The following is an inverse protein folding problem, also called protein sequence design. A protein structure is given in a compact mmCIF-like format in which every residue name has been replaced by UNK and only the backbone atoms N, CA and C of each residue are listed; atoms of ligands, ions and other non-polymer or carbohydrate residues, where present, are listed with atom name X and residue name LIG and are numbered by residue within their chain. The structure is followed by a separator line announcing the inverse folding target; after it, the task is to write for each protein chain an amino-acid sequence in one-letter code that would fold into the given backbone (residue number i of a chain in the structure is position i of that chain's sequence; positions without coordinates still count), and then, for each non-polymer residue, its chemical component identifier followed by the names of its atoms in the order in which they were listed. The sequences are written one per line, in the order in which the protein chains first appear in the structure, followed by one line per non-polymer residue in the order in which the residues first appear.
data_IF_218967335105
#
_entry.id   IF_218967335105
#
_cell.length_a   1.000
_cell.length_b   1.000
_cell.length_c   1.000
_cell.angle_alpha   90.00
_cell.angle_beta   90.00
_cell.angle_gamma   90.00
#
_symmetry.space_group_name_H-M   'P 1'
#
loop_
_entity.id
_entity.type
_entity.pdbx_description
1 polymer ?
#
# COMPACT_ATOMS: atom_id res chain seq x y z
N UNK A 1 31.10 8.01 7.71
CA UNK A 1 30.09 7.10 8.57
C UNK A 1 28.48 7.37 8.21
N UNK A 2 28.63 8.94 8.32
CA UNK A 2 26.85 9.31 7.60
C UNK A 2 26.48 8.44 6.16
N UNK A 3 27.51 8.13 5.43
CA UNK A 3 26.90 8.13 4.13
C UNK A 3 26.82 6.38 3.92
N UNK A 4 27.78 5.31 4.89
CA UNK A 4 27.40 4.07 5.10
C UNK A 4 26.60 3.93 5.68
N UNK A 5 25.61 4.88 6.88
CA UNK A 5 24.56 4.36 7.44
C UNK A 5 23.13 4.91 6.54
N UNK A 6 23.46 5.67 5.49
CA UNK A 6 22.43 5.62 4.04
C UNK A 6 22.89 5.01 3.39
N UNK A 7 23.78 4.30 3.31
CA UNK A 7 23.65 3.00 2.27
C UNK A 7 23.18 1.77 3.03
N UNK A 8 23.63 1.27 3.95
CA UNK A 8 23.08 0.61 4.91
C UNK A 8 21.55 0.66 5.14
N UNK A 9 20.68 1.86 5.70
CA UNK A 9 19.52 1.95 4.98
C UNK A 9 19.06 1.91 3.93
N UNK A 10 19.58 2.21 3.04
CA UNK A 10 19.01 2.07 1.62
C UNK A 10 19.16 0.51 1.11
N UNK A 11 19.87 -0.05 1.65
CA UNK A 11 19.91 -1.67 1.56
C UNK A 11 19.26 -2.59 2.12
N UNK A 12 18.97 -2.27 3.75
CA UNK A 12 17.81 -2.86 4.41
C UNK A 12 16.61 -2.47 3.92
N UNK A 13 16.04 -1.03 3.27
CA UNK A 13 15.33 -0.97 2.48
C UNK A 13 14.89 -1.76 0.85
N UNK A 14 15.92 -2.71 0.61
CA UNK A 14 15.39 -3.16 -0.82
C UNK A 14 14.66 -4.62 -0.47
N UNK A 15 15.02 -5.29 0.69
CA UNK A 15 14.28 -6.64 0.83
C UNK A 15 13.12 -6.18 1.86
N UNK A 16 12.17 -5.74 1.40
CA UNK A 16 10.54 -5.16 2.54
C UNK A 16 9.89 -6.26 1.85
N UNK A 17 9.63 -6.47 0.61
CA UNK A 17 8.88 -7.43 -0.23
C UNK A 17 9.16 -8.56 0.20
N UNK A 18 8.10 -9.00 0.58
CA UNK A 18 7.40 -10.27 1.33
C UNK A 18 6.33 -11.26 0.47
N UNK A 19 6.48 -11.15 -0.80
CA UNK A 19 5.08 -12.00 -1.30
C UNK A 19 4.54 -13.50 -0.50
N UNK A 20 3.15 -13.02 -0.74
CA UNK A 20 1.98 -13.35 0.62
C UNK A 20 0.98 -13.90 -0.29
N UNK A 21 0.10 -15.36 -0.44
CA UNK A 21 -0.91 -15.51 -0.68
C UNK A 21 -2.43 -14.66 -1.04
N UNK A 22 -2.22 -14.12 -2.14
CA UNK A 22 -3.75 -13.56 -2.44
C UNK A 22 -4.64 -13.84 -3.84
N UNK A 23 -5.95 -13.58 -3.13
CA UNK A 23 -6.54 -13.38 -4.30
C UNK A 23 -6.39 -12.53 -4.88
N UNK A 24 -5.85 -11.38 -5.27
CA UNK A 24 -5.19 -10.56 -5.83
C UNK A 24 -6.76 -9.54 -5.56
N UNK A 25 -6.08 -8.48 -6.86
CA UNK A 25 -7.30 -7.14 -6.85
C UNK A 25 -7.27 -6.84 -7.80
N UNK A 26 -8.38 -5.89 -8.79
CA UNK A 26 -8.42 -4.96 -9.72
C UNK A 26 -7.63 -3.92 -9.77
N UNK A 27 -6.59 -3.82 -10.85
CA UNK A 27 -6.15 -2.77 -11.10
C UNK A 27 -6.83 -2.15 -12.76
N UNK A 28 -7.10 -0.57 -12.27
CA UNK A 28 -7.85 0.09 -13.53
C UNK A 28 -6.49 0.22 -14.85
N UNK A 29 -7.17 0.08 -15.74
CA UNK A 29 -6.25 -0.01 -17.10
C UNK A 29 -5.83 1.14 -17.81
N UNK A 30 -6.74 2.45 -17.17
CA UNK A 30 -6.63 3.78 -17.35
C UNK A 30 -6.50 4.24 -16.38
N UNK A 31 -5.26 5.44 -15.68
CA UNK A 31 -5.10 6.44 -14.80
C UNK A 31 -4.62 7.92 -15.25
N UNK A 32 -5.43 8.99 -15.07
CA UNK A 32 -5.39 9.82 -15.52
C UNK A 32 -4.98 11.56 -14.13
N UNK A 33 -4.28 12.38 -14.70
CA UNK A 33 -3.75 13.01 -13.43
C UNK A 33 -4.61 14.35 -13.98
N UNK A 34 -5.68 14.66 -12.73
CA UNK A 34 -6.63 16.23 -13.17
C UNK A 34 -6.52 16.95 -11.94
N UNK A 35 -5.47 17.80 -12.16
CA UNK A 35 -4.93 18.57 -11.01
C UNK A 35 -4.27 17.68 -9.99
N UNK A 36 -4.85 18.42 -8.36
CA UNK A 36 -4.41 17.52 -7.48
C UNK A 36 -5.21 15.60 -6.99
N UNK A 37 -5.59 15.24 -8.13
CA UNK A 37 -6.21 13.94 -8.23
C UNK A 37 -5.73 13.24 -8.91
N UNK A 38 -5.53 11.45 -8.64
CA UNK A 38 -5.71 10.59 -9.87
C UNK A 38 -7.41 10.19 -10.02
N UNK A 39 -7.45 10.67 -11.70
CA UNK A 39 -8.85 9.95 -12.14
C UNK A 39 -8.52 8.60 -12.38
N UNK A 40 -9.58 7.76 -12.61
CA UNK A 40 -9.50 6.04 -13.10
C UNK A 40 -10.59 6.15 -13.73
N UNK A 41 -10.29 5.78 -15.05
CA UNK A 41 -11.45 5.47 -15.94
C UNK A 41 -12.51 3.95 -15.66
N UNK A 42 -13.45 3.95 -15.71
CA UNK A 42 -14.31 2.80 -15.48
C UNK A 42 -14.89 1.83 -16.47
N UNK A 43 -14.18 2.99 -18.09
CA UNK A 43 -14.53 1.89 -19.27
C UNK A 43 -13.07 1.18 -19.22
N UNK A 44 -11.95 1.54 -18.69
CA UNK A 44 -11.10 0.99 -18.66
C UNK A 44 -11.23 -1.03 -18.04
N UNK A 45 -11.01 -1.95 -18.99
CA UNK A 45 -10.53 -3.29 -18.55
C UNK A 45 -9.37 -3.49 -17.67
N UNK A 46 -10.07 -3.67 -16.66
CA UNK A 46 -9.67 -3.94 -15.34
C UNK A 46 -8.44 -5.03 -15.72
N UNK A 47 -7.19 -5.33 -14.83
CA UNK A 47 -6.32 -5.99 -14.56
C UNK A 47 -6.08 -6.85 -13.43
N UNK A 48 -6.23 -8.03 -13.48
CA UNK A 48 -5.39 -8.71 -11.52
C UNK A 48 -4.57 -8.40 -11.10
N UNK A 49 -4.43 -8.04 -10.18
CA UNK A 49 -2.89 -7.57 -9.68
C UNK A 49 -3.01 -8.85 -8.35
N UNK A 50 -1.17 -9.12 -7.86
CA UNK A 50 -1.47 -9.80 -7.17
C UNK A 50 0.25 -9.23 -6.41
N UNK A 51 0.42 -9.27 -5.26
CA UNK A 51 1.49 -9.15 -4.20
C UNK A 51 2.53 -9.52 -5.16
N UNK A 52 3.54 -8.56 -5.34
CA UNK A 52 4.74 -8.87 -5.87
C UNK A 52 6.36 -8.19 -5.59
N UNK A 53 7.19 -8.23 -5.52
CA UNK A 53 8.77 -7.99 -5.33
C UNK A 53 8.66 -6.43 -5.57
N UNK A 54 8.95 -5.79 -4.86
CA UNK A 54 9.16 -4.36 -4.97
C UNK A 54 7.92 -3.33 -4.68
N UNK A 55 6.47 -3.70 -4.43
CA UNK A 55 5.34 -3.07 -4.40
C UNK A 55 5.25 -2.40 -2.97
N UNK A 56 5.63 -2.40 -1.89
CA UNK A 56 5.85 -1.84 -1.06
C UNK A 56 6.59 -0.61 -1.07
N UNK A 57 8.14 -1.50 -1.52
CA UNK A 57 9.45 -0.71 -1.60
C UNK A 57 9.04 0.64 -2.52
N UNK A 58 7.98 0.45 -3.39
CA UNK A 58 7.50 1.45 -4.59
C UNK A 58 6.72 2.29 -3.89
N UNK A 59 5.35 1.88 -3.22
CA UNK A 59 4.88 2.97 -2.56
C UNK A 59 5.08 3.48 -1.38
N UNK A 60 6.35 3.09 -0.55
CA UNK A 60 6.80 3.95 0.33
C UNK A 60 7.87 4.95 -0.40
N UNK A 61 8.30 5.03 -1.31
CA UNK A 61 8.44 6.40 -2.05
C UNK A 61 7.56 7.13 -2.31
N UNK A 62 6.16 6.88 -2.79
CA UNK A 62 4.95 7.98 -3.10
C UNK A 62 5.26 9.14 -2.03
N UNK A 63 5.51 8.94 -0.90
CA UNK A 63 5.58 10.34 0.09
C UNK A 63 6.14 11.65 -0.54
N UNK A 64 7.42 11.75 -1.26
CA UNK A 64 7.83 12.90 -2.34
C UNK A 64 8.11 12.43 -3.61
N UNK A 65 7.09 11.66 -4.07
CA UNK A 65 7.33 11.66 -5.50
C UNK A 65 6.41 12.46 -6.14
N UNK A 66 6.87 12.73 -7.32
CA UNK A 66 5.73 13.46 -8.17
C UNK A 66 4.64 13.06 -8.67
N UNK A 67 3.87 14.13 -9.14
CA UNK A 67 2.42 13.58 -9.70
C UNK A 67 2.39 11.90 -10.75
N UNK A 68 3.28 12.46 -11.36
CA UNK A 68 3.15 11.42 -12.89
C UNK A 68 3.84 9.86 -12.17
N UNK A 69 4.39 10.11 -11.15
CA UNK A 69 5.52 9.08 -10.46
C UNK A 69 4.51 8.01 -9.96
N UNK A 70 3.37 8.91 -8.76
CA UNK A 70 1.64 8.77 -8.05
C UNK A 70 0.98 7.48 -9.28
N UNK A 71 1.03 8.67 -10.39
CA UNK A 71 -0.33 8.23 -11.30
C UNK A 71 0.60 6.67 -12.18
N UNK A 72 1.43 6.59 -12.20
CA UNK A 72 2.31 5.60 -12.63
C UNK A 72 2.65 4.25 -11.55
N UNK A 73 2.49 4.41 -10.31
CA UNK A 73 2.01 3.49 -9.77
C UNK A 73 0.73 3.00 -9.57
N UNK A 74 -0.08 4.02 -9.66
CA UNK A 74 -1.49 3.77 -9.41
C UNK A 74 -2.28 2.67 -10.82
N UNK A 75 -1.47 3.42 -12.02
CA UNK A 75 -1.69 2.23 -12.94
C UNK A 75 -1.12 0.90 -13.15
N UNK A 76 -0.07 0.57 -12.55
CA UNK A 76 0.25 -0.42 -12.22
C UNK A 76 -0.08 -1.23 -11.22
N UNK A 77 -0.74 -0.64 -10.28
CA UNK A 77 -0.96 -1.47 -8.76
C UNK A 77 -2.19 -1.41 -8.34
N UNK A 78 -3.22 -0.14 -8.45
CA UNK A 78 -4.37 -0.54 -8.60
C UNK A 78 -4.66 1.27 -7.82
N UNK A 79 -6.57 1.30 -7.61
CA UNK A 79 -6.39 2.52 -6.28
C UNK A 79 -6.22 2.12 -5.29
N UNK A 80 -5.96 2.66 -4.25
CA UNK A 80 -6.08 2.75 -2.72
C UNK A 80 -7.43 2.48 -2.19
N UNK A 81 -8.74 3.06 -2.85
CA UNK A 81 -10.06 2.98 -2.73
C UNK A 81 -10.31 4.01 -1.57
N UNK A 82 -9.57 5.30 -1.76
CA UNK A 82 -9.31 6.34 -0.52
C UNK A 82 -10.63 6.69 -0.42
N UNK A 83 -11.49 6.97 0.76
CA UNK A 83 -12.71 8.14 1.38
C UNK A 83 -13.05 9.18 1.49
N UNK A 84 -13.58 10.41 1.73
CA UNK A 84 -13.13 11.76 1.90
C UNK A 84 -12.43 12.13 2.88
N UNK A 85 -12.41 11.31 3.58
CA UNK A 85 -11.45 11.46 4.95
C UNK A 85 -10.05 11.31 4.54
N UNK A 86 -9.45 10.44 3.42
CA UNK A 86 -8.05 10.45 2.87
C UNK A 86 -7.22 8.72 3.81
N UNK A 87 -8.68 8.14 3.84
CA UNK A 87 -8.45 6.99 4.57
C UNK A 87 -9.19 5.49 3.91
N UNK A 88 -8.50 4.25 3.92
CA UNK A 88 -8.98 2.83 2.75
C UNK A 88 -10.54 2.97 2.73
N UNK A 89 -11.29 3.29 2.25
CA UNK A 89 -12.68 3.03 2.25
C UNK A 89 -13.07 1.84 2.95
N UNK A 90 -12.41 0.60 3.04
CA UNK A 90 -12.53 -0.72 3.99
C UNK A 90 -12.47 -0.13 5.79
N UNK A 91 -12.10 0.96 5.95
CA UNK A 91 -11.75 1.89 7.24
C UNK A 91 -13.61 1.39 7.97
N UNK A 92 -13.15 0.83 9.17
CA UNK A 92 -14.49 0.98 9.87
C UNK A 92 -14.65 2.18 10.89
N UNK A 93 -14.85 3.17 10.70
CA UNK A 93 -15.01 4.35 11.85
C UNK A 93 -15.75 4.40 12.82
N UNK A 94 -16.87 3.13 12.25
CA UNK A 94 -17.99 2.61 13.69
C UNK A 94 -18.14 1.83 14.34
N UNK A 95 -17.00 1.22 14.66
CA UNK A 95 -16.51 0.25 15.99
C UNK A 95 -17.18 0.99 17.22
N UNK A 96 -18.33 0.03 18.10
CA UNK A 96 -18.92 1.22 19.34
C UNK A 96 -17.15 0.56 20.03
N UNK A 97 -16.53 2.00 20.93
CA UNK A 97 -15.51 1.98 21.70
C UNK A 97 -13.93 1.90 20.89
N UNK A 98 -14.27 2.01 19.61
CA UNK A 98 -12.61 2.20 18.73
C UNK A 98 -12.41 3.59 19.02
N UNK A 99 -11.80 4.13 19.21
CA UNK A 99 -11.46 5.60 19.18
C UNK A 99 -10.63 5.93 17.76
N UNK A 100 -10.23 6.33 16.78
CA UNK A 100 -9.28 6.64 15.90
C UNK A 100 -9.10 7.97 16.41
N UNK A 101 -7.09 7.59 16.43
CA UNK A 101 -6.81 9.15 17.30
C UNK A 101 -6.71 10.09 15.88
N UNK A 102 -6.99 11.66 16.43
CA UNK A 102 -7.39 12.47 15.81
C UNK A 102 -6.23 12.86 14.41
N UNK A 103 -5.15 12.18 14.19
CA UNK A 103 -3.83 12.19 13.62
C UNK A 103 -3.64 10.98 12.68
N UNK A 104 -4.67 10.24 12.54
CA UNK A 104 -5.04 9.12 11.73
C UNK A 104 -5.77 9.94 10.63
N UNK A 105 -6.61 10.50 10.57
CA UNK A 105 -7.27 11.71 9.38
C UNK A 105 -6.23 12.46 9.22
N UNK A 106 -6.10 12.49 7.66
CA UNK A 106 -5.82 13.50 7.10
C UNK A 106 -6.08 15.05 7.79
N UNK A 107 -5.25 16.28 8.05
CA UNK A 107 -6.39 17.54 8.05
C UNK A 107 -7.15 17.55 6.99
N UNK A 108 -8.29 17.78 7.36
CA UNK A 108 -9.39 17.94 6.67
C UNK A 108 -8.48 18.12 4.97
N UNK A 109 -8.80 17.11 4.11
CA UNK A 109 -8.51 17.70 2.44
C UNK A 109 -9.59 18.31 2.17
N UNK A 110 -10.84 18.69 2.94
CA UNK A 110 -11.78 19.98 2.62
C UNK A 110 -10.89 21.00 1.93
N UNK A 111 -10.86 21.33 0.76
CA UNK A 111 -10.94 21.95 -0.30
C UNK A 111 -9.80 23.32 0.34
N UNK A 112 -8.65 23.30 -0.29
CA UNK A 112 -7.60 24.31 -0.49
C UNK A 112 -8.80 25.23 -0.94
N UNK A 113 -8.90 27.05 -0.41
CA UNK A 113 -10.24 27.16 -1.33
C UNK A 113 -9.22 27.79 -2.59
N UNK A 114 -10.32 27.59 -3.64
CA UNK A 114 -10.23 27.50 -4.98
C UNK A 114 -9.96 25.55 -5.94
N UNK A 115 -10.07 24.86 -5.10
CA UNK A 115 -10.46 23.69 -5.55
C UNK A 115 -11.83 23.16 -6.38
N UNK A 116 -11.59 22.81 -7.31
CA UNK A 116 -13.13 22.22 -8.23
C UNK A 116 -13.92 21.42 -7.31
N UNK A 117 -13.50 20.86 -6.20
CA UNK A 117 -14.47 19.99 -4.85
C UNK A 117 -15.01 21.07 -4.43
N UNK A 118 -13.99 21.97 -3.90
CA UNK A 118 -14.69 22.88 -3.19
C UNK A 118 -16.04 23.66 -3.88
N UNK A 119 -15.95 23.96 -5.16
CA UNK A 119 -17.21 24.64 -5.51
C UNK A 119 -18.48 23.46 -6.28
N UNK A 120 -17.88 22.17 -6.27
CA UNK A 120 -18.91 21.00 -6.47
C UNK A 120 -19.84 20.64 -5.30
N UNK A 121 -18.82 20.99 -4.23
CA UNK A 121 -19.42 20.67 -2.64
C UNK A 121 -20.72 21.63 -2.12
N UNK A 122 -20.09 22.93 -2.63
CA UNK A 122 -21.11 23.91 -2.64
C UNK A 122 -22.56 24.25 -3.21
N UNK A 123 -21.82 23.75 -4.63
CA UNK A 123 -23.32 23.39 -5.72
C UNK A 123 -24.19 22.40 -5.03
N UNK A 124 -23.57 21.31 -4.70
CA UNK A 124 -24.22 19.96 -4.04
C UNK A 124 -25.37 21.00 -2.56
N UNK A 125 -25.41 21.84 -2.62
CA UNK A 125 -26.37 22.78 -1.23
C UNK A 125 -26.04 22.36 0.12
N UNK A 126 -25.02 21.57 0.23
CA UNK A 126 -24.19 20.85 1.37
C UNK A 126 -24.43 22.18 2.43
N UNK A 127 -25.27 22.32 3.52
CA UNK A 127 -25.73 22.99 4.45
C UNK A 127 -24.19 23.72 5.50
N UNK A 128 -23.83 24.44 5.60
CA UNK A 128 -22.70 24.68 6.82
C UNK A 128 -23.15 24.87 8.07
N UNK A 129 -24.55 24.23 8.53
CA UNK A 129 -25.10 24.33 9.76
C UNK A 129 -25.69 22.88 10.39
N UNK A 130 -25.41 21.78 9.17
CA UNK A 130 -25.75 20.10 9.41
C UNK A 130 -24.49 20.35 10.59
N UNK A 131 -25.03 19.28 11.66
CA UNK A 131 -23.88 18.41 12.89
C UNK A 131 -22.93 17.23 12.02
N UNK A 132 -21.96 16.87 12.96
CA UNK A 132 -20.55 16.27 12.08
C UNK A 132 -20.63 14.80 11.25
N UNK A 133 -21.82 14.26 12.34
CA UNK A 133 -22.02 12.59 11.67
C UNK A 133 -22.84 13.00 10.45
N UNK A 134 -23.72 13.62 10.10
CA UNK A 134 -24.98 13.75 9.41
C UNK A 134 -24.37 14.28 8.07
N UNK A 135 -23.48 15.35 7.75
CA UNK A 135 -22.72 15.41 6.11
C UNK A 135 -21.86 14.65 5.42
N UNK A 136 -21.32 13.76 6.85
CA UNK A 136 -20.51 12.18 6.11
C UNK A 136 -20.93 11.54 6.06
N UNK A 137 -22.10 11.33 6.55
CA UNK A 137 -23.52 9.65 6.10
C UNK A 137 -24.25 10.69 4.87
N UNK A 138 -24.16 11.56 4.57
CA UNK A 138 -25.03 12.46 3.48
C UNK A 138 -23.93 12.34 2.09
N UNK A 139 -22.70 12.40 2.44
CA UNK A 139 -21.95 12.63 1.35
C UNK A 139 -21.36 10.80 1.28
N UNK A 140 -22.05 9.93 1.19
CA UNK A 140 -22.18 8.58 0.80
C UNK A 140 -21.61 8.13 -0.66
N UNK A 141 -20.55 7.67 -0.81
CA UNK A 141 -19.26 7.37 -0.02
C UNK A 141 -17.78 7.08 -0.38
N UNK A 142 -16.88 7.93 -1.35
CA UNK A 142 -16.64 7.71 -1.91
C UNK A 142 -15.61 9.09 -3.08
N UNK A 143 -14.77 9.05 -2.90
CA UNK A 143 -14.07 10.03 -4.11
C UNK A 143 -14.45 10.04 -5.68
N UNK A 144 -15.69 8.71 -5.25
CA UNK A 144 -15.54 8.34 -6.92
C UNK A 144 -14.51 7.30 -7.82
N UNK A 145 -14.46 8.04 -9.06
CA UNK A 145 -13.39 8.05 -9.78
C UNK A 145 -11.86 8.42 -9.53
N UNK A 146 -11.82 9.50 -8.38
CA UNK A 146 -10.95 10.26 -8.38
C UNK A 146 -10.59 9.92 -7.28
N UNK A 147 -9.14 9.95 -6.89
CA UNK A 147 -8.13 10.12 -5.58
C UNK A 147 -7.47 11.19 -5.27
N UNK A 148 -7.32 12.20 -4.05
CA UNK A 148 -6.24 12.88 -4.06
C UNK A 148 -4.96 12.50 -3.43
N UNK A 149 -3.95 13.31 -4.31
CA UNK A 149 -2.33 12.58 -4.08
C UNK A 149 -2.36 12.61 -3.00
N UNK A 150 -2.57 13.57 -1.96
CA UNK A 150 -2.40 14.07 -0.67
C UNK A 150 -2.67 12.84 0.08
N UNK A 151 -3.76 11.93 -0.13
CA UNK A 151 -3.93 11.08 0.46
C UNK A 151 -2.80 9.76 0.20
N UNK A 152 -2.30 9.51 -1.09
CA UNK A 152 -1.72 9.20 -1.36
C UNK A 152 -0.25 9.08 -0.63
N UNK A 153 0.61 9.87 -0.61
CA UNK A 153 1.81 10.70 -0.42
C UNK A 153 1.09 10.30 1.64
N UNK A 154 0.18 10.79 2.40
CA UNK A 154 -0.02 10.85 3.22
C UNK A 154 0.06 8.91 3.76
N UNK A 155 -0.34 8.35 3.26
CA UNK A 155 -0.34 6.88 3.50
C UNK A 155 1.25 6.15 3.48
N UNK A 156 1.10 6.58 2.08
CA UNK A 156 3.05 6.12 2.16
C UNK A 156 3.89 6.46 3.00
N UNK A 157 3.53 7.88 3.78
CA UNK A 157 4.56 8.55 4.40
C UNK A 157 4.55 7.63 5.85
N UNK A 158 3.18 7.56 6.31
CA UNK A 158 2.83 6.49 7.50
C UNK A 158 3.29 5.69 7.47
N UNK A 159 3.36 4.47 6.45
CA UNK A 159 4.06 3.41 6.02
C UNK A 159 5.56 3.17 6.11
N UNK A 160 6.01 4.40 5.52
CA UNK A 160 7.42 4.39 5.34
C UNK A 160 8.13 5.21 6.75
N UNK A 161 7.42 6.15 7.34
CA UNK A 161 7.89 5.82 9.32
C UNK A 161 7.67 4.95 9.99
N UNK A 162 6.69 3.91 9.41
CA UNK A 162 6.24 2.61 10.48
C UNK A 162 7.72 2.08 10.09
N UNK A 163 7.97 1.47 8.88
CA UNK A 163 8.86 0.53 8.26
C UNK A 163 10.37 0.96 8.75
N UNK A 164 10.75 2.73 8.64
CA UNK A 164 11.76 3.20 9.02
C UNK A 164 12.10 3.07 10.67
N UNK A 165 11.33 3.20 11.69
CA UNK A 165 11.16 3.19 12.92
C UNK A 165 11.59 1.64 13.39
N UNK A 166 10.62 0.72 12.63
CA UNK A 166 11.46 -0.26 12.46
C UNK A 166 12.86 -1.00 12.44
N UNK A 167 12.95 -0.52 11.65
CA UNK A 167 14.72 -0.95 10.60
C UNK A 167 15.84 -0.39 11.79
N UNK A 168 15.28 1.10 12.51
CA UNK A 168 16.52 1.65 13.22
C UNK A 168 16.43 0.83 14.61
N UNK A 169 14.98 0.27 14.63
CA UNK A 169 15.32 -0.63 16.34
C UNK A 169 15.82 -1.54 15.96
N UNK A 170 15.61 -2.41 14.97
CA UNK A 170 16.65 -3.88 14.69
C UNK A 170 17.95 -3.44 14.44
N UNK A 171 18.75 -2.38 14.54
CA UNK A 171 19.78 -2.15 14.68
C UNK A 171 20.41 -1.31 15.74
N UNK A 172 19.72 -1.65 16.98
CA UNK A 172 19.65 -1.11 18.39
C UNK A 172 19.75 0.50 18.58
N UNK A 173 19.09 1.10 17.50
CA UNK A 173 19.48 2.30 17.62
C UNK A 173 17.85 2.83 17.82
N UNK A 174 17.71 4.20 18.12
CA UNK A 174 16.41 4.85 18.68
C UNK A 174 15.83 5.36 17.43
N UNK A 175 14.62 5.46 16.64
CA UNK A 175 13.99 6.19 15.84
C UNK A 175 13.57 7.90 15.91
N UNK A 176 14.24 9.16 15.07
CA UNK A 176 14.42 9.85 15.41
C UNK A 176 12.89 10.66 16.03
N UNK A 177 12.69 11.39 15.98
CA UNK A 177 11.08 12.05 16.36
C UNK A 177 10.61 12.59 14.82
N UNK A 178 11.14 12.71 13.57
CA UNK A 178 10.41 12.96 13.03
C UNK A 178 9.94 11.59 12.20
N UNK A 179 10.77 10.41 12.46
CA UNK A 179 10.37 9.39 12.26
C UNK A 179 8.87 8.83 12.73
N UNK A 180 9.07 9.19 13.91
CA UNK A 180 8.05 8.70 15.24
C UNK A 180 6.35 10.11 14.94
N UNK A 181 6.55 10.92 14.26
CA UNK A 181 5.97 11.83 13.71
C UNK A 181 4.89 11.22 12.86
N UNK A 182 6.18 11.18 11.40
CA UNK A 182 5.65 10.56 10.19
C UNK A 182 4.72 9.06 10.54
N UNK A 183 5.08 7.98 11.20
CA UNK A 183 4.90 6.54 11.38
C UNK A 183 3.38 7.07 12.35
N UNK A 184 3.23 7.94 12.90
CA UNK A 184 2.07 7.89 14.07
C UNK A 184 1.38 9.07 14.43
N UNK A 185 1.74 9.87 14.06
CA UNK A 185 1.53 11.46 14.53
C UNK A 185 2.04 12.35 15.51
N UNK A 186 1.63 13.31 15.62
CA UNK A 186 2.40 14.05 16.93
C UNK A 186 2.14 13.64 18.06
N UNK A 187 0.62 12.63 18.23
CA UNK A 187 0.35 12.14 19.39
C UNK A 187 1.36 10.83 20.01
N UNK A 188 1.51 9.99 18.84
CA UNK A 188 2.30 9.02 19.50
C UNK A 188 3.69 9.81 19.67
N UNK A 189 4.50 10.76 18.97
CA UNK A 189 5.61 11.54 19.55
C UNK A 189 5.36 11.95 20.91
N UNK A 190 4.35 12.68 21.46
CA UNK A 190 4.00 13.07 22.47
C UNK A 190 4.07 11.86 23.47
N UNK A 191 3.22 10.80 23.53
CA UNK A 191 3.53 9.87 24.16
C UNK A 191 4.78 9.64 24.49
N UNK A 192 5.73 9.08 23.09
CA UNK A 192 6.85 8.50 23.92
C UNK A 192 7.77 9.46 24.67
N UNK A 193 7.63 10.94 24.07
CA UNK A 193 8.05 11.84 25.18
C UNK A 193 8.16 12.33 26.74
N UNK A 194 6.44 11.99 26.49
CA UNK A 194 5.97 12.63 27.72
C UNK A 194 6.17 11.12 29.09
N UNK A 195 6.64 10.11 28.65
CA UNK A 195 6.43 8.58 29.01
C UNK A 195 7.87 8.58 29.57
N UNK A 196 8.99 9.41 28.83
CA UNK A 196 10.43 9.03 28.24
C UNK A 196 10.72 7.78 28.10
N UNK A 197 10.14 7.46 27.08
CA UNK A 197 10.23 6.00 26.96
C UNK A 197 11.44 5.89 25.63
N UNK A 198 12.21 4.97 26.51
CA UNK A 198 13.56 4.65 25.58
C UNK A 198 14.16 3.32 25.26
N UNK A 199 13.75 2.52 26.00
CA UNK A 199 13.69 1.04 25.96
C UNK A 199 12.88 0.44 24.57
N UNK A 200 14.19 -0.47 23.87
CA UNK A 200 13.85 -0.64 22.71
C UNK A 200 12.71 -1.64 22.40
N UNK A 201 11.96 -2.78 23.34
CA UNK A 201 11.30 -3.54 23.39
C UNK A 201 9.76 -2.65 23.47
N UNK A 202 9.67 -1.86 24.41
CA UNK A 202 8.81 -0.74 24.40
C UNK A 202 8.63 0.09 23.45
N UNK A 203 9.27 0.49 22.28
CA UNK A 203 9.64 1.09 21.27
C UNK A 203 9.05 0.47 20.31
N UNK A 204 9.48 -0.86 20.09
CA UNK A 204 8.89 -2.16 19.37
C UNK A 204 7.37 -2.45 19.85
N UNK A 205 6.72 -2.33 20.74
CA UNK A 205 6.01 -2.24 21.18
C UNK A 205 4.40 -1.16 20.48
N UNK A 206 5.10 -0.02 20.27
CA UNK A 206 4.94 1.15 19.23
C UNK A 206 4.57 0.93 18.17
N UNK A 207 5.51 -0.17 17.37
CA UNK A 207 5.57 0.33 16.10
C UNK A 207 4.96 -1.02 15.82
N UNK A 208 4.52 -2.26 16.47
CA UNK A 208 3.48 -3.25 16.53
C UNK A 208 2.30 -3.00 16.66
N UNK A 209 1.76 -1.69 17.31
CA UNK A 209 0.42 -0.82 17.61
C UNK A 209 0.13 -0.12 16.30
N UNK A 210 1.20 0.42 15.66
CA UNK A 210 1.25 1.63 14.82
C UNK A 210 0.55 0.44 13.47
N UNK A 211 1.40 -0.38 13.36
CA UNK A 211 0.84 -1.41 12.26
C UNK A 211 -0.38 -2.84 12.15
N UNK A 212 -0.85 -2.72 13.50
CA UNK A 212 -2.13 -2.97 13.95
C UNK A 212 -3.03 -2.50 13.76
N UNK A 213 -2.80 -0.69 13.90
CA UNK A 213 -3.82 0.35 13.45
C UNK A 213 -3.87 0.33 11.76
N UNK A 214 -3.14 -0.01 11.36
CA UNK A 214 -2.69 -0.10 9.60
C UNK A 214 -3.86 -1.19 8.96
N UNK A 215 -3.56 -2.11 9.54
CA UNK A 215 -4.69 -3.73 9.71
C UNK A 215 -5.66 -3.41 10.42
N UNK A 216 -5.83 -2.94 10.56
CA UNK A 216 -7.35 -2.32 11.29
C UNK A 216 -8.11 -1.40 9.90
N UNK A 217 -7.19 -0.46 9.80
CA UNK A 217 -8.14 0.43 8.67
C UNK A 217 -8.12 0.13 7.49
N UNK A 218 -6.99 -1.34 7.02
CA UNK A 218 -7.33 -1.81 5.73
C UNK A 218 -8.02 -2.65 5.97
N UNK A 219 -8.34 -3.80 6.85
CA UNK A 219 -8.96 -5.04 7.18
C UNK A 219 -9.20 -6.04 6.03
N UNK A 220 -8.05 -6.41 6.20
CA UNK A 220 -7.27 -7.70 5.58
C UNK A 220 -8.07 -8.80 5.43
N UNK A 221 -8.72 -9.51 4.44
CA UNK A 221 -9.76 -10.32 4.94
C UNK A 221 -9.06 -11.91 4.76
N UNK A 222 -9.22 -12.85 5.59
CA UNK A 222 -8.47 -14.06 5.68
C UNK A 222 -9.79 -14.84 4.48
N UNK A 223 -9.32 -15.32 3.62
CA UNK A 223 -10.27 -16.16 2.81
C UNK A 223 -9.64 -17.72 2.85
N UNK A 224 -10.28 -18.98 3.05
CA UNK A 224 -10.01 -20.52 2.38
C UNK A 224 -10.30 -20.39 0.89
N UNK A 225 -9.63 -20.59 0.23
CA UNK A 225 -9.95 -20.50 -0.90
C UNK A 225 -9.34 -22.37 -1.47
N UNK A 226 -9.92 -22.95 -2.53
CA UNK A 226 -10.00 -24.53 -2.79
C UNK A 226 -8.18 -24.56 -2.84
N UNK A 227 -7.33 -23.29 -2.77
CA UNK A 227 -5.92 -23.66 -2.89
C UNK A 227 -5.26 -23.22 -1.80
N UNK A 228 -5.78 -22.89 -0.46
CA UNK A 228 -5.39 -22.61 0.76
C UNK A 228 -6.02 -21.45 1.87
N UNK A 229 -5.40 -21.21 2.20
CA UNK A 229 -5.23 -19.72 3.10
C UNK A 229 -4.45 -18.41 2.40
N UNK A 230 -5.55 -17.86 1.86
CA UNK A 230 -5.12 -16.53 1.18
C UNK A 230 -5.65 -15.06 2.07
N UNK A 231 -4.95 -13.65 1.98
CA UNK A 231 -4.89 -12.76 2.12
C UNK A 231 -5.45 -11.99 1.44
N UNK A 232 -6.61 -11.52 1.48
CA UNK A 232 -7.43 -11.09 0.41
C UNK A 232 -8.05 -9.53 1.42
N UNK A 233 -8.91 -9.09 0.97
CA UNK A 233 -9.60 -7.98 1.45
C UNK A 233 -9.48 -6.73 0.08
N UNK A 234 -10.21 -6.10 -0.47
CA UNK A 234 -10.68 -5.69 -1.85
C UNK A 234 -10.41 -4.99 -1.90
N UNK A 235 -8.26 -4.81 -2.33
CA UNK A 235 -7.55 -3.67 -2.71
C UNK A 235 -6.36 -3.47 -2.36
N UNK A 236 -5.92 -2.71 -2.85
CA UNK A 236 -4.09 -2.07 -2.98
C UNK A 236 -3.54 -2.01 -1.43
N UNK A 237 -4.54 -1.30 -0.82
CA UNK A 237 -3.87 -0.89 0.51
C UNK A 237 -4.15 -1.60 1.35
N UNK A 238 -5.11 -2.98 2.07
CA UNK A 238 -4.74 -3.82 2.38
C UNK A 238 -3.52 -4.45 2.06
N UNK A 239 -3.15 -5.25 0.62
CA UNK A 239 -1.83 -5.53 0.55
C UNK A 239 -0.64 -4.83 1.44
N UNK A 240 -0.74 -3.65 0.87
CA UNK A 240 0.24 -3.18 1.02
C UNK A 240 0.50 -3.04 2.89
N UNK A 241 -0.34 -3.21 3.34
CA UNK A 241 -0.55 -3.47 5.36
C UNK A 241 -0.29 -4.90 5.20
N UNK A 242 -0.10 -5.48 4.52
CA UNK A 242 0.02 -6.82 5.25
C UNK A 242 1.43 -7.04 4.35
N UNK A 243 2.44 -6.33 3.59
CA UNK A 243 3.60 -6.66 3.19
C UNK A 243 4.04 -5.63 4.06
N UNK A 244 3.60 -4.55 4.52
CA UNK A 244 4.39 -3.43 5.60
C UNK A 244 4.39 -4.81 6.72
N UNK A 245 3.23 -5.38 7.37
CA UNK A 245 3.73 -6.11 8.53
C UNK A 245 4.72 -7.09 8.15
N UNK A 246 4.57 -8.11 7.28
CA UNK A 246 5.86 -8.75 6.97
C UNK A 246 7.30 -8.47 7.07
N UNK A 247 7.49 -6.99 6.65
CA UNK A 247 8.54 -6.69 6.78
C UNK A 247 9.23 -6.01 7.62
N UNK A 248 8.13 -5.81 8.70
CA UNK A 248 8.17 -5.34 9.80
C UNK A 248 8.42 -6.50 10.75
N UNK A 249 7.43 -7.44 10.77
CA UNK A 249 7.97 -8.80 11.63
C UNK A 249 8.81 -9.39 11.71
N UNK A 250 9.65 -8.75 9.80
CA UNK A 250 10.91 -9.47 9.41
C UNK A 250 10.67 -10.88 9.04
N UNK A 251 9.36 -11.42 8.95
CA UNK A 251 8.81 -12.61 8.33
C UNK A 251 9.57 -12.24 6.67
N UNK A 252 10.07 -13.51 6.92
CA UNK A 252 10.67 -14.08 5.96
C UNK A 252 10.07 -15.19 5.66
N UNK A 253 9.24 -15.00 5.08
CA UNK A 253 8.11 -16.03 4.53
C UNK A 253 8.79 -17.43 3.76
N UNK A 254 8.87 -18.79 4.29
CA UNK A 254 9.35 -19.81 4.20
C UNK A 254 8.36 -20.35 2.71
N UNK A 255 7.03 -19.82 3.10
CA UNK A 255 6.12 -20.13 1.70
C UNK A 255 6.16 -18.90 0.98
N UNK A 256 6.36 -19.30 -0.12
CA UNK A 256 6.47 -18.55 -1.82
C UNK A 256 5.59 -18.71 -2.25
N UNK A 257 4.20 -17.75 -3.13
CA UNK A 257 3.20 -18.11 -3.44
C UNK A 257 3.62 -18.36 -4.70
N UNK A 258 3.20 -19.63 -5.93
CA UNK A 258 3.48 -19.98 -7.07
C UNK A 258 2.65 -19.05 -7.70
N UNK A 259 3.18 -18.82 -8.99
CA UNK A 259 2.60 -18.24 -10.30
C UNK A 259 1.15 -19.05 -10.76
N UNK A 260 0.97 -20.21 -10.72
CA UNK A 260 -0.41 -20.67 -10.34
C UNK A 260 -1.48 -20.20 -9.02
N UNK A 261 -2.43 -19.78 -9.46
CA UNK A 261 -3.14 -18.84 -8.93
C UNK A 261 -4.02 -19.84 -7.69
N UNK A 262 -3.70 -19.55 -6.32
CA UNK A 262 -3.90 -20.11 -5.23
C UNK A 262 -3.01 -21.17 -4.75
N UNK A 263 -1.58 -21.62 -5.73
CA UNK A 263 -0.37 -23.07 -5.00
C UNK A 263 0.81 -21.86 -4.26
N UNK A 264 0.78 -22.38 -3.17
CA UNK A 264 1.64 -21.99 -2.38
C UNK A 264 2.82 -23.45 -1.65
N UNK A 265 4.39 -22.51 -1.72
CA UNK A 265 5.09 -23.66 -1.67
C UNK A 265 6.18 -23.25 -0.27
N UNK A 266 6.90 -24.02 0.36
CA UNK A 266 8.15 -23.75 0.77
C UNK A 266 9.46 -23.47 0.15
N UNK A 267 9.95 -22.04 0.11
CA UNK A 267 10.55 -21.34 -0.63
C UNK A 267 12.44 -22.20 -0.70
N UNK A 268 12.75 -22.57 -1.53
CA UNK A 268 14.26 -22.26 -1.65
C UNK A 268 14.32 -20.81 -2.23
N UNK A 269 14.52 -19.62 -1.53
CA UNK A 269 14.61 -18.43 -2.17
C UNK A 269 15.05 -18.49 -3.52
N UNK A 270 13.69 -17.78 -4.45
CA UNK A 270 14.22 -18.25 -5.91
C UNK A 270 15.58 -17.01 -6.01
N UNK A 271 15.85 -17.60 -6.75
CA UNK A 271 17.01 -16.03 -7.99
C UNK A 271 15.97 -15.08 -7.88
N UNK A 272 16.65 -13.94 -7.66
CA UNK A 272 16.32 -12.82 -7.93
C UNK A 272 15.65 -12.49 -9.47
N UNK A 273 14.58 -12.50 -9.50
CA UNK A 273 13.45 -11.90 -11.18
C UNK A 273 13.30 -13.48 -11.36
N UNK A 274 13.68 -14.40 -10.77
CA UNK A 274 13.07 -15.95 -11.34
C UNK A 274 11.06 -16.02 -11.15
N UNK A 275 10.41 -16.21 -11.98
CA UNK A 275 9.32 -16.46 -11.26
C UNK A 275 8.97 -17.93 -10.40
N UNK A 276 8.31 -17.27 -9.50
CA UNK A 276 8.22 -18.56 -8.33
C UNK A 276 7.20 -19.71 -8.67
N UNK A 277 7.32 -21.04 -8.96
CA UNK A 277 6.76 -22.51 -8.89
C UNK A 277 7.00 -23.45 -7.95
N UNK A 278 6.00 -23.86 -7.65
CA UNK A 278 5.97 -25.26 -6.82
C UNK A 278 6.59 -26.21 -7.21
N UNK A 279 7.11 -27.27 -6.79
CA UNK A 279 7.81 -28.57 -6.84
C UNK A 279 7.12 -29.20 -8.60
N UNK A 280 5.64 -29.43 -7.58
CA UNK A 280 4.43 -29.85 -8.60
C UNK A 280 4.58 -29.08 -9.76
N UNK A 281 4.06 -27.58 -9.95
CA UNK A 281 3.93 -26.85 -11.02
C UNK A 281 5.45 -26.80 -11.96
N UNK A 282 6.74 -27.08 -11.33
CA UNK A 282 7.88 -27.21 -11.58
C UNK A 282 7.95 -28.63 -12.93
N UNK A 283 7.49 -29.78 -11.96
CA UNK A 283 7.43 -31.28 -12.56
C UNK A 283 6.45 -31.29 -13.67
N UNK A 284 5.47 -30.51 -13.60
CA UNK A 284 4.55 -30.68 -14.88
C UNK A 284 5.20 -29.34 -16.42
N UNK A 285 6.20 -28.72 -16.11
CA UNK A 285 6.73 -28.32 -17.26
C UNK A 285 6.03 -26.55 -17.15
N UNK A 286 4.88 -26.08 -16.01
CA UNK A 286 4.22 -25.26 -16.19
C UNK A 286 5.52 -23.73 -16.42
N UNK A 287 6.68 -23.96 -15.74
CA UNK A 287 7.49 -23.17 -15.92
C UNK A 287 8.21 -22.79 -17.27
N UNK A 288 8.28 -23.89 -17.93
CA UNK A 288 8.82 -23.97 -19.00
C UNK A 288 7.54 -23.47 -20.59
N UNK A 289 6.61 -23.62 -20.10
CA UNK A 289 5.53 -23.26 -20.87
C UNK A 289 5.04 -21.65 -20.64
N UNK A 290 4.96 -21.17 -19.90
CA UNK A 290 5.34 -19.81 -19.38
C UNK A 290 6.30 -19.03 -19.90
N UNK A 291 7.92 -19.81 -19.75
CA UNK A 291 9.37 -19.27 -20.45
C UNK A 291 8.58 -18.85 -21.91
N UNK A 292 8.08 -20.21 -22.51
CA UNK A 292 7.94 -19.88 -24.02
C UNK A 292 7.20 -19.43 -24.17
N UNK A 293 5.68 -18.92 -23.61
CA UNK A 293 5.07 -17.67 -23.90
C UNK A 293 5.61 -16.21 -23.95
N UNK A 294 5.73 -16.14 -22.53
CA UNK A 294 7.30 -14.91 -22.80
C UNK A 294 8.26 -14.85 -23.52
N UNK A 295 8.72 -15.76 -24.28
CA UNK A 295 9.72 -15.65 -25.25
C UNK A 295 8.95 -15.38 -26.82
N UNK A 296 7.91 -15.60 -26.68
CA UNK A 296 7.16 -15.44 -28.15
C UNK A 296 6.45 -14.01 -27.92
N UNK A 297 5.77 -14.04 -26.17
CA UNK A 297 5.41 -12.34 -27.11
C UNK A 297 6.60 -11.93 -27.07
N UNK A 298 7.88 -11.62 -26.43
CA UNK A 298 9.13 -10.77 -26.71
C UNK A 298 9.56 -10.97 -27.64
N UNK A 299 9.28 -11.85 -28.66
CA UNK A 299 9.56 -12.16 -29.87
C UNK A 299 8.50 -10.87 -30.82
N UNK A 300 7.64 -11.30 -30.75
CA UNK A 300 6.04 -10.43 -31.26
C UNK A 300 6.71 -8.89 -30.98
N UNK A 301 6.87 -8.62 -29.46
CA UNK A 301 7.25 -7.10 -29.72
C UNK A 301 8.45 -6.42 -30.63
N UNK A 302 9.49 -7.40 -30.15
CA UNK A 302 10.29 -7.10 -31.39
C UNK A 302 10.17 -6.76 -32.64
N UNK A 303 9.45 -7.83 -33.71
CA UNK A 303 8.94 -7.60 -34.96
C UNK A 303 8.03 -6.46 -34.67
N UNK A 304 7.25 -6.15 -34.02
CA UNK A 304 6.17 -5.26 -33.88
C UNK A 304 7.20 -3.53 -33.71
N UNK A 305 8.19 -3.74 -33.54
CA UNK A 305 8.71 -2.77 -33.36
C UNK A 305 10.01 -2.31 -34.75
N UNK A 306 10.23 -3.25 -35.46
CA UNK A 306 10.90 -3.57 -36.77
C UNK A 306 10.46 -3.39 -37.30
N UNK A 307 9.05 -3.15 -37.47
CA UNK A 307 7.82 -2.75 -38.34
C UNK A 307 7.49 -1.31 -38.25
N UNK A 308 7.97 -0.71 -37.29
CA UNK A 308 7.36 0.72 -37.30
C UNK A 308 5.95 0.67 -36.23
N UNK A 309 5.60 0.09 -35.76
CA UNK A 309 4.40 0.30 -35.40
C UNK A 309 4.54 0.09 -33.77
N UNK A 310 4.34 1.70 -33.64
CA UNK A 310 3.97 1.78 -32.30
C UNK A 310 2.50 1.57 -31.59
#
# INVERSE_FOLDING_TARGET
MHDAMRRLRREALLDVDAPFPSDGWLAPSEVSLDGDALRFSAESSPRRRFPADGMLTAFLRLELAAPAEIAAFAREWGRLHLCTHGLPHTHRLHLPGMRIPSSTYLPPLVAQPGSSLAAELQDLGMDEDLPYPERVLAARDWWGDAEPLAGWRFLAGRMAGVYEAAAVLDIGESPSASTWERAGGPETLMVIERFEIRDPSALRGFVLGLVNGLLALTMPAIRLVPSGLTVGGDGLAAALAVQLTMGVARQDTDFLPCMEAGCTFRARRPRRGATPYCEFHLSHGVRRRDEQRRRRERAYERQRKDLGLR
#
